data_IF_426748983343
#
_entry.id   IF_426748983343
#
_cell.length_a   1.000
_cell.length_b   1.000
_cell.length_c   1.000
_cell.angle_alpha   90.00
_cell.angle_beta   90.00
_cell.angle_gamma   90.00
#
_symmetry.space_group_name_H-M   'P 1'
#
loop_
_entity.id
_entity.type
_entity.pdbx_description
1 polymer ?
#
# COMPACT_ATOMS: atom_id res chain seq x y z
N UNK A 1 -3.29 40.64 35.30
CA UNK A 1 -1.61 40.80 35.05
C UNK A 1 -1.45 39.90 34.82
N UNK A 2 -1.23 38.81 33.97
CA UNK A 2 -0.59 37.89 33.41
C UNK A 2 -0.11 37.51 32.40
N UNK A 3 1.45 37.78 32.15
CA UNK A 3 1.77 38.36 31.03
C UNK A 3 1.99 37.07 30.15
N UNK A 4 0.80 37.12 29.39
CA UNK A 4 0.92 36.34 27.68
C UNK A 4 1.30 37.13 27.10
N UNK A 5 3.03 36.44 26.98
CA UNK A 5 4.27 36.97 26.05
C UNK A 5 3.57 35.88 24.79
N UNK A 6 3.12 36.58 23.96
CA UNK A 6 2.48 36.40 22.55
C UNK A 6 3.53 35.84 22.03
N UNK A 7 4.25 34.87 21.74
CA UNK A 7 5.43 34.23 20.37
C UNK A 7 4.18 33.46 19.67
N UNK A 8 4.30 34.28 18.37
CA UNK A 8 3.49 34.10 17.39
C UNK A 8 2.37 34.08 17.53
N UNK A 9 1.70 35.09 18.13
CA UNK A 9 0.32 35.03 18.38
C UNK A 9 -0.69 33.98 19.22
N UNK A 10 0.26 33.06 19.95
CA UNK A 10 -0.27 31.93 20.16
C UNK A 10 0.03 32.11 22.09
N UNK A 11 -0.76 31.95 23.06
CA UNK A 11 -0.27 31.88 24.28
C UNK A 11 0.45 30.39 24.36
N UNK A 12 1.17 30.71 25.43
CA UNK A 12 2.62 29.96 25.91
C UNK A 12 2.12 27.85 25.73
N UNK A 13 0.93 28.43 26.40
CA UNK A 13 0.06 26.99 27.02
C UNK A 13 0.26 26.35 25.71
N UNK A 14 -0.17 26.77 24.70
CA UNK A 14 -0.67 25.92 23.10
C UNK A 14 0.70 25.48 22.92
N UNK A 15 1.97 26.07 22.99
CA UNK A 15 3.37 25.52 22.64
C UNK A 15 3.41 23.99 23.28
N UNK A 16 3.22 24.34 24.76
CA UNK A 16 3.45 23.26 25.63
C UNK A 16 2.28 21.65 25.47
N UNK A 17 1.47 22.23 25.13
CA UNK A 17 0.01 21.00 24.21
C UNK A 17 0.37 20.22 23.48
N UNK A 18 1.05 20.97 22.40
CA UNK A 18 1.67 20.80 20.84
C UNK A 18 2.47 19.81 21.28
N UNK A 19 3.74 20.33 22.48
CA UNK A 19 5.08 19.34 22.82
C UNK A 19 4.49 17.64 23.50
N UNK A 20 3.70 17.83 24.42
CA UNK A 20 2.95 17.18 24.96
C UNK A 20 2.28 15.87 24.20
N UNK A 21 1.96 16.41 22.85
CA UNK A 21 0.88 15.28 22.21
C UNK A 21 2.03 14.93 21.03
N UNK A 22 2.93 15.76 20.77
CA UNK A 22 4.03 15.22 19.91
C UNK A 22 5.16 14.15 20.64
N UNK A 23 5.47 14.43 22.18
CA UNK A 23 5.92 13.50 22.89
C UNK A 23 4.87 12.01 23.03
N UNK A 24 3.79 12.06 22.99
CA UNK A 24 3.24 10.74 23.25
C UNK A 24 3.03 10.06 21.77
N UNK A 25 2.94 10.98 20.65
CA UNK A 25 2.39 10.58 19.45
C UNK A 25 4.22 9.60 19.50
N UNK A 26 5.26 10.25 19.43
CA UNK A 26 6.50 10.13 19.02
C UNK A 26 6.32 8.75 20.26
N UNK A 27 6.46 8.85 21.62
CA UNK A 27 6.11 7.44 22.23
C UNK A 27 5.56 6.73 21.96
N UNK A 28 3.98 6.78 21.81
CA UNK A 28 3.24 5.66 21.46
C UNK A 28 4.09 4.58 19.91
N UNK A 29 4.52 5.83 19.20
CA UNK A 29 4.98 5.30 17.60
C UNK A 29 6.28 4.32 18.39
N UNK A 30 7.11 4.58 18.86
CA UNK A 30 8.12 3.90 19.45
C UNK A 30 8.35 3.34 20.68
N UNK A 31 7.16 2.93 21.30
CA UNK A 31 6.95 1.67 21.75
C UNK A 31 6.14 0.56 21.01
N UNK A 32 5.04 1.50 20.22
CA UNK A 32 4.67 0.31 19.01
C UNK A 32 6.00 -0.36 18.30
N UNK A 33 6.45 0.66 17.86
CA UNK A 33 8.40 -0.01 17.35
C UNK A 33 8.56 -1.18 18.12
N UNK A 34 8.86 -0.71 19.24
CA UNK A 34 9.57 -1.82 19.51
C UNK A 34 9.18 -2.95 20.48
N UNK A 35 7.54 -2.87 20.51
CA UNK A 35 7.11 -3.96 20.64
C UNK A 35 6.99 -4.98 19.62
N UNK A 36 6.06 -4.55 18.23
CA UNK A 36 6.47 -5.09 17.13
C UNK A 36 7.72 -6.18 17.63
N UNK A 37 9.12 -5.07 17.06
CA UNK A 37 10.25 -5.53 16.89
C UNK A 37 10.30 -6.82 18.12
N UNK A 38 10.17 -6.84 19.56
CA UNK A 38 10.15 -7.61 20.92
C UNK A 38 9.91 -8.81 20.31
N UNK A 39 8.35 -8.76 20.27
CA UNK A 39 7.02 -9.74 19.87
C UNK A 39 7.99 -10.42 18.44
N UNK A 40 8.72 -9.73 17.23
CA UNK A 40 9.66 -10.14 16.31
C UNK A 40 10.56 -11.58 16.52
N UNK A 41 11.87 -11.10 17.79
CA UNK A 41 12.41 -11.74 18.39
C UNK A 41 12.53 -13.04 18.85
N UNK A 42 11.15 -13.21 19.82
CA UNK A 42 10.47 -14.55 20.32
C UNK A 42 10.24 -15.73 19.19
N UNK A 43 9.85 -14.87 18.41
CA UNK A 43 9.36 -16.43 17.06
C UNK A 43 10.23 -16.82 16.59
N UNK A 44 11.37 -17.93 16.82
CA UNK A 44 12.28 -18.24 16.02
C UNK A 44 12.07 -18.85 14.91
N UNK A 45 10.62 -19.19 14.40
CA UNK A 45 10.83 -19.84 12.91
C UNK A 45 10.28 -19.33 11.71
N UNK A 46 10.00 -18.21 11.78
CA UNK A 46 9.20 -17.27 11.04
C UNK A 46 9.90 -15.78 10.51
N UNK A 47 11.39 -16.09 10.48
CA UNK A 47 12.18 -14.95 10.81
C UNK A 47 12.12 -14.73 9.01
N UNK A 48 10.96 -14.58 8.03
CA UNK A 48 10.83 -13.64 6.87
C UNK A 48 10.19 -12.52 7.02
N UNK A 49 8.55 -12.59 7.40
CA UNK A 49 7.47 -11.89 7.70
C UNK A 49 8.07 -10.70 8.73
N UNK A 50 8.25 -10.73 9.45
CA UNK A 50 8.39 -10.00 10.78
C UNK A 50 9.41 -8.94 10.72
N UNK A 51 10.56 -9.76 9.99
CA UNK A 51 11.53 -8.46 10.04
C UNK A 51 12.07 -7.57 8.67
N UNK A 52 11.12 -8.07 8.17
CA UNK A 52 10.89 -7.57 6.30
C UNK A 52 10.10 -5.91 7.17
N UNK A 53 8.95 -6.56 8.08
CA UNK A 53 7.87 -5.61 7.76
C UNK A 53 8.66 -3.92 9.14
N UNK A 54 9.51 -4.88 9.86
CA UNK A 54 10.42 -4.44 11.02
C UNK A 54 11.04 -3.31 10.50
N UNK A 55 11.92 -3.92 9.49
CA UNK A 55 12.97 -2.94 8.64
C UNK A 55 12.25 -1.49 7.38
N UNK A 56 11.17 -1.88 7.33
CA UNK A 56 10.11 -0.93 6.80
C UNK A 56 10.14 0.54 7.48
N UNK A 57 10.15 0.19 8.68
CA UNK A 57 9.89 1.73 9.48
C UNK A 57 11.25 2.23 9.40
N UNK A 58 11.15 3.15 8.86
CA UNK A 58 12.58 4.53 8.66
C UNK A 58 12.36 5.56 10.07
N UNK A 59 13.05 5.23 10.84
CA UNK A 59 13.28 6.52 12.09
C UNK A 59 12.85 7.50 12.01
N UNK A 60 12.75 8.26 10.27
CA UNK A 60 12.50 9.48 9.94
C UNK A 60 11.03 10.03 9.77
N UNK A 61 10.40 9.17 9.36
CA UNK A 61 9.07 9.08 9.36
C UNK A 61 8.13 9.50 10.37
N UNK A 62 8.69 8.57 11.80
CA UNK A 62 7.89 8.67 13.13
C UNK A 62 8.24 10.23 13.38
N UNK A 63 9.56 10.62 12.97
CA UNK A 63 9.87 11.99 13.64
C UNK A 63 9.22 13.14 12.89
N UNK A 64 8.85 13.06 11.45
CA UNK A 64 8.24 13.94 10.68
C UNK A 64 6.55 13.38 11.39
N UNK A 65 5.94 12.59 11.44
CA UNK A 65 5.04 13.01 12.17
C UNK A 65 4.75 13.24 13.62
N UNK A 66 5.78 12.85 14.19
CA UNK A 66 5.61 13.56 15.39
C UNK A 66 5.90 14.93 15.41
N UNK A 67 6.95 15.56 14.75
CA UNK A 67 6.77 16.88 14.26
C UNK A 67 5.39 17.94 14.06
N UNK A 68 4.73 17.20 13.11
CA UNK A 68 3.60 17.36 12.60
C UNK A 68 2.71 17.49 13.39
N UNK A 69 2.58 16.52 14.21
CA UNK A 69 1.43 16.35 15.01
C UNK A 69 1.45 17.63 16.38
N UNK A 70 2.39 18.35 16.52
CA UNK A 70 2.63 20.13 17.27
C UNK A 70 1.39 20.96 16.52
N UNK A 71 1.60 20.98 15.29
CA UNK A 71 1.15 21.40 14.59
C UNK A 71 -0.93 21.56 14.98
N UNK A 72 -1.45 20.61 15.03
CA UNK A 72 -2.83 20.08 15.57
C UNK A 72 -3.15 21.50 17.00
N UNK A 73 -2.46 21.82 17.56
CA UNK A 73 -2.67 22.55 18.60
C UNK A 73 -1.90 24.27 18.91
N UNK A 74 -1.61 24.87 17.48
CA UNK A 74 -1.16 25.98 17.45
C UNK A 74 -2.05 26.71 16.50
N UNK A 75 -2.77 27.87 16.86
CA UNK A 75 -3.27 28.61 16.28
C UNK A 75 -2.12 29.20 15.13
N UNK A 76 -2.29 28.43 13.57
CA UNK A 76 -1.25 29.07 12.59
C UNK A 76 -2.42 29.86 11.71
N UNK A 77 -1.47 30.47 10.63
CA UNK A 77 -2.39 31.09 9.81
C UNK A 77 -2.63 30.15 8.63
N UNK A 78 -3.68 30.66 8.04
CA UNK A 78 -4.84 29.63 7.44
C UNK A 78 -3.44 29.17 6.58
N UNK A 79 -2.59 29.51 5.23
CA UNK A 79 -1.72 28.76 4.81
C UNK A 79 -0.83 27.85 5.44
N UNK A 80 -0.54 28.03 6.90
CA UNK A 80 0.30 27.55 7.37
C UNK A 80 0.13 25.71 7.77
N UNK A 81 -1.17 26.07 8.00
CA UNK A 81 -2.55 25.17 8.14
C UNK A 81 -2.60 24.19 7.20
N UNK A 82 -2.87 24.83 5.88
CA UNK A 82 -3.40 23.96 4.68
C UNK A 82 -1.48 23.36 4.22
N UNK A 83 -0.24 23.93 4.37
CA UNK A 83 0.95 23.64 4.18
C UNK A 83 1.40 22.23 4.85
N UNK A 84 1.16 22.37 5.89
CA UNK A 84 1.46 21.46 7.31
C UNK A 84 0.65 20.17 7.14
N UNK A 85 -0.67 20.42 6.83
CA UNK A 85 -1.70 19.48 6.75
C UNK A 85 -1.57 18.11 5.32
N UNK A 86 -0.94 19.11 4.01
CA UNK A 86 0.01 18.33 2.58
C UNK A 86 1.28 17.12 3.78
N UNK A 87 1.73 18.36 4.36
CA UNK A 87 2.97 17.83 4.56
C UNK A 87 2.73 16.29 5.58
N UNK A 88 2.08 16.05 6.55
CA UNK A 88 1.99 15.55 6.89
C UNK A 88 0.82 13.99 6.62
N UNK A 89 -0.48 14.42 5.70
CA UNK A 89 -0.35 13.45 4.83
C UNK A 89 0.46 13.04 4.24
N UNK A 90 1.77 14.05 3.42
CA UNK A 90 2.65 13.46 2.32
C UNK A 90 3.53 11.92 3.83
N UNK A 91 3.65 12.62 5.05
CA UNK A 91 4.80 11.53 5.35
C UNK A 91 3.75 10.21 6.06
N UNK A 92 2.06 10.62 6.37
CA UNK A 92 1.42 9.22 6.51
C UNK A 92 1.37 8.38 5.66
N UNK A 93 1.02 8.99 4.34
CA UNK A 93 1.21 8.23 3.07
C UNK A 93 2.36 7.67 2.75
N UNK A 94 3.15 8.47 2.83
CA UNK A 94 4.84 7.49 2.49
C UNK A 94 4.80 6.18 3.10
N UNK A 95 4.28 6.62 4.94
CA UNK A 95 4.81 5.90 5.98
C UNK A 95 3.99 4.46 5.47
N UNK A 96 2.71 4.85 5.53
CA UNK A 96 0.87 3.84 4.67
C UNK A 96 1.77 3.29 3.24
N UNK A 97 2.65 3.89 2.74
CA UNK A 97 2.69 2.91 1.11
C UNK A 97 3.89 1.59 1.63
N UNK A 98 4.74 2.15 2.44
CA UNK A 98 6.42 1.03 3.11
C UNK A 98 5.68 0.09 3.62
N UNK A 99 4.37 0.20 4.33
CA UNK A 99 3.79 -0.78 5.61
C UNK A 99 3.21 -1.94 4.06
N UNK A 100 2.24 -0.86 3.28
CA UNK A 100 1.67 -1.90 2.59
C UNK A 100 2.51 -2.63 1.04
N UNK A 101 3.68 -1.62 0.70
CA UNK A 101 4.68 -2.43 0.07
C UNK A 101 5.25 -4.12 0.53
N UNK A 102 5.48 -3.82 1.97
CA UNK A 102 5.76 -4.54 3.16
C UNK A 102 5.29 -6.02 3.20
N UNK A 103 3.81 -5.85 2.94
CA UNK A 103 3.03 -6.81 2.78
C UNK A 103 2.99 -7.43 1.65
N UNK A 104 2.95 -6.65 0.90
CA UNK A 104 3.17 -7.31 -0.85
C UNK A 104 4.40 -8.23 -1.09
N UNK A 105 5.22 -7.65 -0.55
CA UNK A 105 6.89 -8.13 -0.56
C UNK A 105 6.87 -9.66 0.06
N UNK A 106 5.95 -9.41 1.14
CA UNK A 106 6.19 -10.97 2.01
C UNK A 106 5.20 -11.99 1.69
N UNK A 107 3.91 -11.22 0.81
CA UNK A 107 3.23 -12.37 0.18
C UNK A 107 3.99 -12.92 -0.96
N UNK A 108 4.60 -12.15 -1.79
CA UNK A 108 5.07 -12.90 -2.81
C UNK A 108 6.22 -13.72 -2.79
N UNK A 109 7.44 -13.26 -1.61
CA UNK A 109 8.34 -14.05 -0.72
C UNK A 109 7.95 -14.94 -0.35
N UNK A 110 6.86 -15.18 0.17
CA UNK A 110 6.58 -16.76 0.31
C UNK A 110 5.53 -17.34 -0.64
N UNK A 111 5.28 -16.94 -1.58
CA UNK A 111 4.75 -17.71 -2.62
C UNK A 111 6.12 -18.03 -3.74
N UNK A 112 7.28 -16.90 -3.83
CA UNK A 112 8.31 -17.75 -4.47
C UNK A 112 9.38 -18.66 -3.69
N UNK A 113 9.21 -19.19 -2.16
CA UNK A 113 9.47 -19.70 -1.86
C UNK A 113 9.06 -21.35 -1.46
N UNK A 114 7.97 -21.66 -1.91
CA UNK A 114 6.80 -22.48 -2.45
C UNK A 114 6.72 -23.11 -3.77
N UNK A 115 7.48 -22.12 -4.63
CA UNK A 115 8.16 -22.58 -6.00
C UNK A 115 9.67 -23.44 -6.07
N UNK A 116 9.99 -24.82 -6.49
CA UNK A 116 10.81 -25.22 -6.84
C UNK A 116 12.20 -24.70 -7.79
N UNK A 117 13.35 -24.83 -7.17
CA UNK A 117 14.29 -24.44 -7.55
C UNK A 117 14.24 -24.08 -9.00
N UNK A 118 14.16 -25.35 -9.75
CA UNK A 118 13.88 -25.51 -11.15
C UNK A 118 12.96 -24.67 -12.08
N UNK A 119 12.34 -24.11 -11.66
CA UNK A 119 10.77 -23.03 -12.14
C UNK A 119 10.97 -21.39 -11.93
N UNK A 120 12.67 -21.25 -12.22
CA UNK A 120 12.38 -19.71 -12.99
C UNK A 120 11.89 -18.79 -13.60
N UNK A 121 10.88 -19.50 -14.60
CA UNK A 121 9.75 -18.30 -14.98
C UNK A 121 8.79 -17.97 -14.47
N UNK A 122 8.52 -19.15 -13.39
CA UNK A 122 7.06 -18.90 -12.70
C UNK A 122 7.83 -17.48 -11.14
N UNK A 123 9.02 -17.92 -10.79
CA UNK A 123 9.49 -17.12 -9.85
C UNK A 123 9.54 -15.61 -10.30
N UNK A 124 10.26 -15.56 -11.69
CA UNK A 124 10.25 -14.23 -12.29
C UNK A 124 8.49 -13.47 -12.35
N UNK A 125 7.96 -14.61 -12.78
CA UNK A 125 6.20 -13.87 -13.22
C UNK A 125 5.70 -13.20 -11.66
N UNK A 126 6.47 -14.22 -10.27
CA UNK A 126 5.70 -13.72 -8.94
C UNK A 126 6.30 -12.02 -8.78
N UNK A 127 7.13 -12.06 -8.97
CA UNK A 127 8.03 -11.48 -9.06
C UNK A 127 7.79 -9.53 -10.09
N UNK A 128 7.41 -10.01 -11.16
CA UNK A 128 6.46 -8.98 -11.40
C UNK A 128 5.39 -8.65 -11.10
N UNK A 129 4.65 -9.72 -10.90
CA UNK A 129 3.20 -9.49 -10.18
C UNK A 129 3.62 -8.45 -8.80
N UNK A 130 4.40 -9.01 -8.33
CA UNK A 130 4.74 -7.66 -7.19
C UNK A 130 5.08 -6.61 -7.39
N UNK A 131 5.58 -6.09 -8.58
CA UNK A 131 6.17 -4.96 -8.92
C UNK A 131 4.87 -4.41 -8.98
N UNK A 132 3.60 -4.73 -10.10
CA UNK A 132 3.05 -4.04 -10.15
C UNK A 132 1.60 -3.92 -9.09
N UNK A 133 1.51 -4.69 -8.48
CA UNK A 133 0.74 -3.31 -7.07
C UNK A 133 1.26 -3.27 -6.72
N UNK A 134 3.20 -2.80 -6.06
CA UNK A 134 3.63 -1.84 -5.69
C UNK A 134 3.01 -0.69 -6.42
N UNK A 135 3.85 -0.49 -7.74
CA UNK A 135 3.05 0.56 -8.51
C UNK A 135 1.87 1.29 -7.67
N UNK A 136 0.78 0.49 -8.21
CA UNK A 136 -0.46 1.09 -7.53
C UNK A 136 -0.72 1.64 -6.36
N UNK A 137 0.06 0.69 -5.37
CA UNK A 137 -0.21 1.64 -3.80
C UNK A 137 0.79 2.85 -3.70
N UNK A 138 1.57 3.14 -5.23
CA UNK A 138 2.53 4.38 -4.70
C UNK A 138 1.39 5.34 -5.38
N UNK A 139 1.00 5.05 -6.91
CA UNK A 139 -0.21 6.03 -7.46
C UNK A 139 -1.03 6.15 -6.68
N UNK A 140 -1.80 5.44 -5.99
CA UNK A 140 -2.85 6.08 -5.03
C UNK A 140 -2.40 6.59 -4.38
N UNK A 141 -0.99 5.99 -3.00
CA UNK A 141 -0.69 7.52 -2.47
C UNK A 141 -0.37 9.12 -2.53
N UNK A 142 0.38 9.08 -3.99
CA UNK A 142 0.71 10.10 -4.36
C UNK A 142 -0.56 11.01 -4.91
N UNK A 143 -1.95 9.94 -5.15
CA UNK A 143 -3.07 10.59 -5.26
C UNK A 143 -3.35 11.78 -4.90
N UNK A 144 -3.93 10.68 -3.15
CA UNK A 144 -4.03 11.44 -1.45
C UNK A 144 -3.41 12.75 -1.52
N UNK A 145 -2.14 12.35 -1.67
CA UNK A 145 -1.05 13.52 -1.17
C UNK A 145 -1.52 14.94 -2.44
N UNK A 146 -1.58 14.60 -3.45
CA UNK A 146 -2.22 15.68 -4.71
C UNK A 146 -3.45 16.16 -4.55
N UNK A 147 -4.58 15.70 -4.18
CA UNK A 147 -5.80 15.64 -3.68
C UNK A 147 -5.76 16.79 -2.71
N UNK A 148 -4.59 16.81 -1.66
CA UNK A 148 -4.83 17.64 -0.63
C UNK A 148 -4.30 19.26 -0.82
N UNK A 149 -3.25 18.83 -1.81
CA UNK A 149 -2.83 20.18 -2.41
C UNK A 149 -3.88 21.55 -3.08
N UNK A 150 -3.53 23.14 -2.47
CA UNK A 150 -4.43 24.08 -2.51
C UNK A 150 -4.06 24.22 -4.67
N UNK A 151 -5.44 24.95 -4.81
CA UNK A 151 -5.22 24.68 -6.42
C UNK A 151 -5.04 23.65 -7.72
N UNK A 152 -4.88 22.02 -7.04
CA UNK A 152 -4.34 21.00 -7.83
C UNK A 152 -5.93 20.22 -8.28
N UNK A 153 -6.08 20.19 -9.48
CA UNK A 153 -7.18 19.57 -10.17
C UNK A 153 -7.06 18.46 -10.33
N UNK A 154 -7.26 17.41 -9.03
CA UNK A 154 -7.01 16.00 -9.26
C UNK A 154 -7.79 15.27 -10.70
N UNK A 155 -9.21 15.96 -11.00
CA UNK A 155 -9.81 15.36 -11.95
C UNK A 155 -9.30 15.24 -12.96
N UNK A 156 -8.91 15.57 -13.64
CA UNK A 156 -7.43 15.58 -14.93
C UNK A 156 -7.10 14.55 -14.67
N UNK A 157 -6.14 14.25 -13.36
CA UNK A 157 -5.31 13.02 -13.51
C UNK A 157 -6.14 11.81 -13.72
N UNK A 158 -6.84 11.64 -12.43
CA UNK A 158 -8.25 10.54 -12.32
C UNK A 158 -8.60 10.53 -13.54
N UNK A 159 -9.04 11.44 -14.50
CA UNK A 159 -9.53 10.85 -16.04
C UNK A 159 -8.21 10.42 -16.46
N UNK A 160 -7.00 10.70 -16.66
CA UNK A 160 -5.90 10.57 -17.12
C UNK A 160 -5.92 9.01 -17.19
N UNK A 161 -5.62 8.82 -16.01
CA UNK A 161 -5.74 7.26 -15.34
C UNK A 161 -6.88 6.07 -15.77
N UNK A 162 -7.87 6.44 -15.38
CA UNK A 162 -9.35 6.14 -16.07
C UNK A 162 -8.88 5.70 -17.83
N UNK A 163 -8.75 6.69 -18.35
CA UNK A 163 -8.47 6.17 -20.25
C UNK A 163 -7.28 5.48 -20.16
N UNK A 164 -6.62 5.26 -19.35
CA UNK A 164 -4.95 4.40 -19.07
C UNK A 164 -5.44 3.15 -18.30
N UNK A 165 -6.41 3.25 -17.72
CA UNK A 165 -6.86 1.56 -17.18
C UNK A 165 -7.91 1.35 -18.58
N UNK A 166 -8.73 1.88 -19.05
CA UNK A 166 -9.01 0.98 -19.97
C UNK A 166 -8.67 0.59 -21.43
N UNK A 167 -7.04 1.36 -21.55
CA UNK A 167 -5.83 0.78 -22.41
C UNK A 167 -5.93 -0.83 -22.08
N UNK A 168 -5.38 -0.50 -20.57
CA UNK A 168 -4.75 -2.08 -20.57
C UNK A 168 -5.79 -2.96 -20.03
N UNK A 169 -7.23 -2.75 -19.80
CA UNK A 169 -8.01 -3.45 -19.80
C UNK A 169 -8.33 -3.84 -21.10
N UNK A 170 -8.57 -3.30 -21.95
CA UNK A 170 -8.49 -3.92 -23.58
C UNK A 170 -7.29 -4.69 -23.85
N UNK A 171 -6.12 -3.96 -23.51
CA UNK A 171 -4.74 -5.14 -23.63
C UNK A 171 -5.05 -6.78 -23.19
N UNK A 172 -5.85 -6.00 -21.70
CA UNK A 172 -5.83 -7.94 -21.05
C UNK A 172 -7.61 -8.72 -21.20
N UNK A 173 -8.09 -7.81 -22.12
CA UNK A 173 -9.35 -8.86 -22.64
C UNK A 173 -9.19 -9.97 -22.89
N UNK A 174 -8.10 -10.47 -23.93
CA UNK A 174 -8.11 -11.88 -23.87
C UNK A 174 -7.52 -12.89 -22.94
N UNK A 175 -7.17 -12.23 -22.09
CA UNK A 175 -6.53 -12.86 -20.75
C UNK A 175 -8.05 -13.25 -19.86
N UNK A 176 -8.69 -11.99 -19.46
CA UNK A 176 -9.58 -12.27 -18.75
C UNK A 176 -10.63 -13.30 -19.47
N UNK A 177 -10.90 -13.49 -21.02
CA UNK A 177 -11.97 -14.23 -21.05
C UNK A 177 -11.58 -16.05 -21.18
N UNK A 178 -10.14 -16.01 -21.36
CA UNK A 178 -9.74 -17.20 -21.39
C UNK A 178 -9.99 -17.28 -19.88
N UNK A 179 -9.83 -16.82 -18.72
CA UNK A 179 -9.91 -17.00 -17.06
C UNK A 179 -11.25 -17.36 -17.06
N UNK A 180 -12.44 -16.41 -17.58
CA UNK A 180 -13.77 -16.68 -17.44
C UNK A 180 -13.82 -17.80 -18.22
N UNK A 181 -13.36 -17.99 -19.20
CA UNK A 181 -13.65 -19.61 -19.72
C UNK A 181 -13.43 -20.79 -18.74
N UNK A 182 -12.09 -21.19 -18.57
CA UNK A 182 -11.77 -21.90 -17.93
C UNK A 182 -12.75 -21.70 -16.61
N UNK A 183 -12.82 -20.95 -15.43
CA UNK A 183 -14.08 -20.92 -14.51
C UNK A 183 -15.54 -21.31 -14.75
N UNK A 184 -16.09 -21.06 -16.02
CA UNK A 184 -17.18 -21.39 -16.69
C UNK A 184 -17.15 -22.99 -16.75
N UNK A 185 -16.07 -23.58 -17.35
CA UNK A 185 -15.77 -24.93 -17.69
C UNK A 185 -15.81 -25.42 -16.13
N UNK A 186 -15.14 -25.32 -15.56
CA UNK A 186 -15.25 -25.53 -14.04
C UNK A 186 -16.88 -26.00 -13.17
N UNK A 187 -17.15 -24.83 -13.31
CA UNK A 187 -18.23 -24.90 -12.36
C UNK A 187 -19.59 -25.50 -12.87
N UNK A 188 -19.80 -25.24 -14.11
CA UNK A 188 -20.89 -25.67 -14.46
C UNK A 188 -20.79 -26.83 -15.37
N UNK A 189 -19.85 -27.54 -15.50
CA UNK A 189 -19.24 -28.72 -16.13
C UNK A 189 -19.90 -29.09 -17.20
N UNK A 190 -19.74 -28.64 -18.43
CA UNK A 190 -20.62 -28.64 -19.70
C UNK A 190 -19.81 -29.88 -19.79
N UNK A 191 -18.64 -30.83 -19.79
CA UNK A 191 -18.25 -31.63 -20.41
C UNK A 191 -17.10 -32.31 -19.13
N UNK A 192 -16.84 -33.56 -19.02
CA UNK A 192 -16.02 -33.87 -18.20
C UNK A 192 -14.58 -34.62 -18.74
N UNK A 193 -14.26 -35.27 -17.92
CA UNK A 193 -12.39 -35.95 -18.04
C UNK A 193 -12.86 -37.44 -18.71
N UNK A 194 -12.80 -37.70 -20.14
CA UNK A 194 -13.42 -39.29 -20.95
C UNK A 194 -14.64 -39.06 -21.78
N UNK A 195 -15.47 -38.01 -21.90
CA UNK A 195 -16.19 -37.05 -22.64
C UNK A 195 -16.23 -36.76 -23.66
N UNK A 196 -16.67 -37.60 -25.22
CA UNK A 196 -16.14 -37.50 -26.79
C UNK A 196 -17.11 -36.35 -27.11
N UNK A 197 -16.18 -34.96 -27.31
CA UNK A 197 -17.31 -33.89 -27.76
C UNK A 197 -16.38 -33.71 -29.06
N UNK A 198 -17.32 -32.42 -29.55
CA UNK A 198 -16.92 -31.84 -30.71
C UNK A 198 -17.08 -30.38 -30.95
N UNK A 199 -15.55 -29.52 -31.07
CA UNK A 199 -15.54 -28.21 -30.68
C UNK A 199 -14.88 -27.55 -32.55
N UNK A 200 -16.20 -27.12 -33.14
CA UNK A 200 -15.85 -26.58 -34.54
C UNK A 200 -15.58 -27.70 -35.44
N UNK A 201 -14.57 -27.89 -36.24
CA UNK A 201 -14.01 -28.76 -36.61
C UNK A 201 -12.92 -29.63 -35.96
N UNK A 202 -12.95 -29.94 -34.75
CA UNK A 202 -12.17 -30.92 -34.20
C UNK A 202 -13.20 -31.75 -33.25
N UNK A 203 -12.94 -33.37 -33.51
CA UNK A 203 -13.72 -34.14 -32.70
C UNK A 203 -12.97 -34.71 -31.74
N UNK A 204 -12.79 -35.25 -30.60
CA UNK A 204 -11.62 -36.00 -29.97
C UNK A 204 -12.54 -36.46 -28.29
N UNK A 205 -11.76 -36.89 -27.75
CA UNK A 205 -11.99 -37.01 -26.38
C UNK A 205 -11.28 -36.37 -25.18
N UNK A 206 -12.21 -35.75 -24.50
CA UNK A 206 -11.30 -35.20 -23.07
C UNK A 206 -10.52 -35.75 -21.99
N UNK A 207 -9.53 -35.41 -22.95
CA UNK A 207 -8.01 -36.23 -22.12
C UNK A 207 -8.01 -35.20 -20.23
N UNK A 208 -7.70 -33.63 -20.15
CA UNK A 208 -7.47 -32.64 -19.35
C UNK A 208 -7.93 -31.68 -19.46
N UNK A 209 -8.52 -30.86 -18.26
CA UNK A 209 -9.07 -29.78 -18.33
C UNK A 209 -8.12 -28.94 -17.35
N UNK A 210 -7.72 -27.74 -17.14
CA UNK A 210 -6.94 -26.84 -16.81
C UNK A 210 -5.64 -27.38 -16.34
#
# INVERSE_FOLDING_TARGET
MTLDTLFLSNPLSSWLKGLITAALVWLILTLLRHFILKLTIRTHKEKGLLYQITHSFSQVTIIIIALASLTAFLTLPDQAHQVLRVIYLAAAGLQAGQWLTSLVDHWVNTQISAVPEGELPRRASLTTLGGFFKVAIWVIVALIVLDNIPNFNLSNIIAGLGLGGIAIGLAAQNVIKDLLSSLTINLDKPFTIGDSIQVGEFSGTVEHIG
#
